data_IF_834283537845
#
_entry.id   IF_834283537845
#
_cell.length_a   1.000
_cell.length_b   1.000
_cell.length_c   1.000
_cell.angle_alpha   90.00
_cell.angle_beta   90.00
_cell.angle_gamma   90.00
#
_symmetry.space_group_name_H-M   'P 1'
#
loop_
_entity.id
_entity.type
_entity.pdbx_description
1 polymer ?
#
# COMPACT_ATOMS: atom_id res chain seq x y z
N UNK A 1 3.08 -10.37 5.69
CA UNK A 1 3.53 -9.45 6.65
C UNK A 1 2.89 -7.95 5.59
N UNK A 2 2.69 -7.25 6.61
CA UNK A 2 2.65 -5.72 5.84
C UNK A 2 2.96 -4.93 6.72
N UNK A 3 4.52 -4.46 6.67
CA UNK A 3 5.27 -2.96 7.41
C UNK A 3 5.12 -1.92 6.94
N UNK A 4 5.20 -0.80 7.82
CA UNK A 4 4.52 0.81 7.66
C UNK A 4 5.59 1.38 8.34
N UNK A 5 6.59 1.85 7.61
CA UNK A 5 7.40 3.54 7.49
C UNK A 5 7.07 4.89 7.83
N UNK A 6 6.89 5.53 8.80
CA UNK A 6 6.76 6.98 8.61
C UNK A 6 7.56 7.89 9.10
N UNK A 7 7.81 8.93 7.62
CA UNK A 7 8.44 9.84 7.37
C UNK A 7 7.50 11.32 7.62
N UNK A 8 8.22 12.04 8.03
CA UNK A 8 7.20 13.52 7.95
C UNK A 8 6.16 14.11 6.89
N UNK A 9 6.33 13.26 5.91
CA UNK A 9 5.08 13.66 4.28
C UNK A 9 5.44 12.49 4.06
N UNK A 10 5.65 11.02 4.42
CA UNK A 10 5.51 9.63 3.85
C UNK A 10 5.31 8.84 4.18
N UNK A 11 4.48 7.53 3.71
CA UNK A 11 3.96 6.14 4.28
C UNK A 11 4.54 5.41 3.26
N UNK A 12 6.34 4.62 3.85
CA UNK A 12 6.82 3.68 3.19
C UNK A 12 5.75 2.01 3.50
N UNK A 13 4.87 1.70 1.88
CA UNK A 13 4.29 -0.05 2.77
C UNK A 13 5.25 -0.90 2.29
N UNK A 14 5.43 -2.04 2.83
CA UNK A 14 6.16 -2.87 2.54
C UNK A 14 5.36 -4.10 2.77
N UNK A 15 5.23 -4.85 1.49
CA UNK A 15 4.39 -6.37 1.73
C UNK A 15 4.85 -7.43 0.63
N UNK A 16 4.51 -9.01 1.22
CA UNK A 16 4.91 -9.96 0.73
C UNK A 16 4.31 -10.00 -1.01
N UNK A 17 4.89 -10.02 -1.81
CA UNK A 17 4.12 -10.38 -3.16
C UNK A 17 4.15 -11.73 -3.44
N UNK A 18 3.46 -12.43 -4.53
CA UNK A 18 3.44 -13.44 -5.44
C UNK A 18 3.84 -12.80 -7.01
N UNK A 19 5.05 -13.58 -7.53
CA UNK A 19 5.26 -13.33 -8.71
C UNK A 19 4.23 -13.81 -9.50
N UNK A 20 3.87 -13.17 -10.93
CA UNK A 20 2.64 -12.94 -12.11
C UNK A 20 1.40 -12.14 -11.34
N UNK A 21 1.45 -11.85 -9.84
CA UNK A 21 0.06 -11.29 -9.60
C UNK A 21 0.90 -10.06 -9.85
N UNK A 22 -0.84 -9.05 -9.53
CA UNK A 22 -0.69 -7.62 -9.84
C UNK A 22 -1.54 -7.02 -8.59
N UNK A 23 -1.40 -6.37 -7.67
CA UNK A 23 -1.95 -5.63 -6.33
C UNK A 23 -2.33 -4.37 -6.71
N UNK A 24 -3.34 -3.91 -6.31
CA UNK A 24 -3.66 -2.19 -5.66
C UNK A 24 -3.40 -1.82 -4.52
N UNK A 25 -2.58 -0.81 -3.81
CA UNK A 25 -2.44 0.13 -2.77
C UNK A 25 -3.66 1.41 -2.74
N UNK A 26 -4.99 0.70 -1.62
CA UNK A 26 -5.02 1.16 -1.09
C UNK A 26 -5.40 2.18 0.34
N UNK A 27 -6.14 2.69 0.17
CA UNK A 27 -6.20 4.15 1.41
C UNK A 27 -7.34 4.24 1.81
N UNK A 28 -7.57 4.88 3.75
CA UNK A 28 -8.76 5.18 4.26
C UNK A 28 -8.63 6.14 4.89
N UNK A 29 -9.75 7.17 5.26
CA UNK A 29 -9.36 7.78 6.32
C UNK A 29 -10.73 7.38 7.32
N UNK A 30 -11.15 6.25 7.43
CA UNK A 30 -12.13 5.78 8.29
C UNK A 30 -12.46 4.40 8.47
N UNK A 31 -11.79 3.21 7.71
CA UNK A 31 -11.54 1.97 7.22
C UNK A 31 -12.73 1.63 7.17
N UNK A 32 -13.62 1.65 6.22
CA UNK A 32 -14.64 1.73 5.77
C UNK A 32 -14.93 2.02 4.52
N UNK A 33 -14.42 3.54 3.66
CA UNK A 33 -14.10 4.17 2.37
C UNK A 33 -13.01 3.91 1.69
N UNK A 34 -12.71 2.86 1.00
CA UNK A 34 -11.67 3.00 0.44
C UNK A 34 -11.13 3.53 -1.03
N UNK A 35 -10.03 3.95 -1.30
CA UNK A 35 -9.71 4.49 -2.53
C UNK A 35 -8.23 3.98 -3.28
N UNK A 36 -8.18 3.79 -3.83
CA UNK A 36 -7.03 3.54 -5.03
C UNK A 36 -6.21 4.69 -5.15
N UNK A 37 -5.16 4.51 -4.43
CA UNK A 37 -3.66 4.86 -4.14
C UNK A 37 -3.10 5.25 -5.35
N UNK A 38 -2.71 3.46 -5.63
CA UNK A 38 -1.89 2.50 -6.77
C UNK A 38 -2.14 1.49 -7.31
N UNK A 39 -2.42 1.31 -8.48
CA UNK A 39 -3.08 -0.12 -9.03
C UNK A 39 -1.66 -0.79 -9.89
N UNK A 40 -2.51 -1.93 -10.47
CA UNK A 40 -1.54 -2.40 -11.45
C UNK A 40 -0.13 -3.03 -11.30
N UNK A 41 0.19 -2.88 -9.43
CA UNK A 41 1.85 -3.04 -8.98
C UNK A 41 1.82 -4.42 -9.20
N UNK A 42 3.08 -4.94 -9.73
CA UNK A 42 3.45 -6.23 -10.40
C UNK A 42 4.02 -6.77 -9.14
N UNK A 43 3.96 -8.14 -9.20
CA UNK A 43 4.32 -9.03 -8.26
C UNK A 43 5.72 -9.11 -8.40
N UNK A 44 6.64 -8.98 -7.25
CA UNK A 44 8.24 -9.23 -7.60
C UNK A 44 8.33 -10.82 -7.30
N UNK A 45 9.20 -11.34 -8.41
CA UNK A 45 9.93 -12.73 -8.24
C UNK A 45 11.18 -13.23 -7.19
N UNK A 46 11.84 -12.60 -7.08
CA UNK A 46 12.99 -12.33 -6.02
C UNK A 46 13.35 -11.18 -5.40
N UNK A 47 13.63 -10.29 -4.08
CA UNK A 47 12.71 -10.56 -3.22
C UNK A 47 11.12 -10.86 -3.87
N UNK A 48 10.01 -11.53 -3.03
CA UNK A 48 9.02 -11.78 -2.90
C UNK A 48 8.17 -10.42 -2.29
N UNK A 49 8.71 -9.44 -2.57
CA UNK A 49 8.60 -8.28 -1.21
C UNK A 49 8.71 -7.19 -2.32
N UNK A 50 7.56 -6.10 -2.20
CA UNK A 50 7.25 -4.72 -2.91
C UNK A 50 7.11 -3.51 -1.60
N UNK A 51 7.67 -2.32 -2.10
CA UNK A 51 8.07 -1.34 -1.28
C UNK A 51 7.20 -0.36 -1.89
N UNK A 52 6.30 0.26 -1.48
CA UNK A 52 6.06 1.34 -2.21
C UNK A 52 5.40 2.45 -1.15
N UNK A 53 6.10 3.95 -1.50
CA UNK A 53 5.79 5.15 -0.85
C UNK A 53 4.63 5.79 -1.13
N UNK A 54 3.95 6.09 -0.09
CA UNK A 54 2.85 7.21 -0.53
C UNK A 54 2.33 8.02 0.26
N UNK A 55 2.20 9.07 0.18
CA UNK A 55 1.33 10.33 0.90
C UNK A 55 0.58 10.60 1.70
N UNK A 56 0.44 10.05 2.63
CA UNK A 56 -0.50 10.53 3.65
C UNK A 56 -1.71 11.26 3.11
N UNK A 57 -2.97 11.14 4.05
CA UNK A 57 -3.98 12.01 3.55
C UNK A 57 -4.07 13.86 4.75
N UNK A 58 -3.66 14.55 3.83
CA UNK A 58 -4.06 15.46 4.94
C UNK A 58 -4.91 15.79 6.02
N UNK A 59 -4.44 16.35 6.96
CA UNK A 59 -5.51 16.59 8.00
C UNK A 59 -5.09 16.26 9.68
N UNK A 60 -4.20 15.36 9.83
CA UNK A 60 -4.29 14.76 11.20
C UNK A 60 -5.12 13.52 11.71
N UNK A 61 -5.81 12.68 10.48
CA UNK A 61 -6.80 11.78 10.88
C UNK A 61 -6.06 10.69 10.93
N UNK A 62 -6.15 9.40 11.51
CA UNK A 62 -5.89 8.17 11.17
C UNK A 62 -6.16 7.87 9.94
N UNK A 63 -4.91 7.53 8.79
CA UNK A 63 -4.79 6.55 7.71
C UNK A 63 -4.66 5.22 7.56
N UNK A 64 -5.62 4.67 7.10
CA UNK A 64 -5.47 3.56 7.03
C UNK A 64 -5.16 2.59 5.59
N UNK A 65 -3.75 1.71 5.34
CA UNK A 65 -3.83 0.98 4.23
C UNK A 65 -4.06 0.06 4.22
N UNK A 66 -3.99 -1.10 3.01
CA UNK A 66 -4.61 -1.93 2.71
C UNK A 66 -3.86 -2.28 1.44
N UNK A 67 -3.17 -3.41 0.68
CA UNK A 67 -2.86 -4.03 -0.63
C UNK A 67 -3.56 -5.17 -0.57
N UNK A 68 -4.57 -5.01 -1.73
CA UNK A 68 -5.46 -6.04 -2.55
C UNK A 68 -4.92 -6.58 -3.76
N UNK A 69 -5.17 -7.85 -4.15
CA UNK A 69 -4.62 -8.39 -5.20
C UNK A 69 -5.74 -7.63 -6.30
N UNK A 70 -5.09 -7.12 -7.23
CA UNK A 70 -5.98 -6.42 -8.55
C UNK A 70 -6.35 -7.75 -9.68
N UNK A 71 -7.20 -7.96 -10.12
CA UNK A 71 -7.43 -9.15 -10.80
C UNK A 71 -7.39 -8.94 -12.48
#
# INVERSE_FOLDING_TARGET
>A
IVSLGVDDSAVRVTWNSHPCERYALERSSNGADWASVQSGIPGAAAPATITTTVVPLEGGSATFYRVRKDP
#
